data_IF_285057240158
#
_entry.id   IF_285057240158
#
_cell.length_a   1.000
_cell.length_b   1.000
_cell.length_c   1.000
_cell.angle_alpha   90.00
_cell.angle_beta   90.00
_cell.angle_gamma   90.00
#
_symmetry.space_group_name_H-M   'P 1'
#
loop_
_entity.id
_entity.type
_entity.pdbx_description
1 polymer ?
#
# COMPACT_ATOMS: atom_id res chain seq x y z
N UNK A 1 -6.43 -2.29 21.21
CA UNK A 1 -6.66 -2.82 19.89
C UNK A 1 -5.22 -2.74 19.80
N UNK A 2 -4.50 -3.23 18.86
CA UNK A 2 -3.26 -2.86 18.12
C UNK A 2 -3.51 -2.30 16.49
N UNK A 3 -2.73 -1.12 16.56
CA UNK A 3 -2.55 -0.49 15.55
C UNK A 3 -1.55 -0.05 14.54
N UNK A 4 -1.33 -0.83 13.43
CA UNK A 4 -0.28 -0.13 12.03
C UNK A 4 -0.82 0.89 11.59
N UNK A 5 -0.07 2.35 11.85
CA UNK A 5 0.17 3.31 11.15
C UNK A 5 0.91 3.27 9.87
N UNK A 6 0.78 2.66 8.39
CA UNK A 6 1.78 2.67 7.54
C UNK A 6 1.18 3.87 6.69
N UNK A 7 2.55 4.60 6.04
CA UNK A 7 3.03 5.79 4.96
C UNK A 7 3.26 5.17 3.77
N UNK A 8 2.08 5.53 3.00
CA UNK A 8 2.41 5.02 1.41
C UNK A 8 3.69 5.73 0.89
N UNK A 9 4.16 5.47 -0.39
CA UNK A 9 4.65 6.33 -1.17
C UNK A 9 6.03 6.75 -0.80
N UNK A 10 6.65 5.61 0.19
CA UNK A 10 8.05 6.19 0.45
C UNK A 10 9.30 5.78 -0.92
N UNK A 11 10.01 6.78 -0.89
CA UNK A 11 10.44 6.84 -2.02
C UNK A 11 10.50 7.48 -3.34
N UNK A 12 9.09 8.05 -3.61
CA UNK A 12 8.78 8.69 -4.72
C UNK A 12 9.60 9.82 -5.14
N UNK A 13 9.19 10.72 -4.43
CA UNK A 13 10.38 11.85 -4.63
C UNK A 13 11.05 12.59 -3.09
N UNK A 14 11.34 13.64 -3.03
CA UNK A 14 12.20 14.06 -1.84
C UNK A 14 11.54 14.72 -1.10
N UNK A 15 10.29 15.48 -1.34
CA UNK A 15 9.46 16.34 -0.03
C UNK A 15 8.49 14.89 0.92
N UNK A 16 7.99 13.69 0.18
CA UNK A 16 7.33 12.92 0.32
C UNK A 16 7.88 11.69 1.50
N UNK A 17 9.78 11.47 0.38
CA UNK A 17 10.38 10.69 1.79
C UNK A 17 11.23 11.71 2.49
N UNK A 18 11.32 12.83 2.60
CA UNK A 18 11.48 13.34 3.51
C UNK A 18 10.58 13.62 5.08
N UNK A 19 9.36 13.76 4.62
CA UNK A 19 8.36 13.86 5.60
C UNK A 19 7.90 12.61 6.33
N UNK A 20 7.97 11.56 5.60
CA UNK A 20 8.06 9.95 5.98
C UNK A 20 9.45 9.88 6.78
N UNK A 21 10.39 10.41 6.46
CA UNK A 21 11.49 9.91 7.40
C UNK A 21 11.11 10.97 8.63
N UNK A 22 10.36 11.93 8.60
CA UNK A 22 10.35 12.74 9.96
C UNK A 22 9.28 12.26 10.93
N UNK A 23 8.19 11.40 10.60
CA UNK A 23 6.99 10.49 10.80
C UNK A 23 7.84 9.23 11.42
N UNK A 24 9.18 8.48 11.07
CA UNK A 24 9.75 7.52 11.47
C UNK A 24 10.71 7.99 12.91
N UNK A 25 11.27 8.97 12.55
CA UNK A 25 11.91 9.47 13.80
C UNK A 25 11.47 10.07 15.13
N UNK A 26 10.43 10.54 14.74
CA UNK A 26 9.07 10.77 15.88
C UNK A 26 8.40 9.79 16.29
N UNK A 27 8.66 8.60 15.88
CA UNK A 27 7.39 7.30 15.92
C UNK A 27 6.36 7.24 15.91
N UNK A 28 5.91 8.41 15.15
CA UNK A 28 4.43 8.74 15.02
C UNK A 28 3.70 7.68 13.48
N UNK A 29 4.60 6.88 12.71
CA UNK A 29 4.92 5.77 12.21
C UNK A 29 5.60 4.62 12.31
N UNK A 30 4.69 3.96 12.24
CA UNK A 30 6.03 2.23 12.73
C UNK A 30 6.08 1.34 11.22
N UNK A 31 5.37 1.78 10.31
CA UNK A 31 4.98 0.91 8.89
C UNK A 31 5.40 1.88 7.35
N UNK A 32 5.67 1.50 6.64
CA UNK A 32 6.04 2.19 5.01
C UNK A 32 6.10 1.32 3.88
N UNK A 33 5.88 1.66 3.09
CA UNK A 33 5.53 1.12 1.61
C UNK A 33 6.96 1.56 0.59
N UNK A 34 7.26 1.22 0.33
CA UNK A 34 8.70 1.84 -0.76
C UNK A 34 8.01 1.53 -1.95
N UNK A 35 8.36 2.88 -2.99
CA UNK A 35 7.76 2.71 -4.13
C UNK A 35 9.41 2.90 -4.94
N UNK A 36 9.62 1.34 -5.57
CA UNK A 36 10.64 0.99 -6.37
C UNK A 36 11.31 1.74 -7.66
N UNK A 37 10.40 2.19 -7.88
CA UNK A 37 10.09 3.13 -9.55
C UNK A 37 10.03 4.55 -8.83
N UNK A 38 10.46 5.25 -7.84
CA UNK A 38 10.78 6.39 -7.51
C UNK A 38 12.10 7.03 -8.08
N UNK A 39 12.22 7.93 -7.09
CA UNK A 39 13.39 8.42 -7.68
C UNK A 39 14.41 8.87 -6.08
N UNK A 40 13.84 8.37 -5.49
CA UNK A 40 14.87 8.61 -3.83
C UNK A 40 15.25 7.28 -2.49
N UNK A 41 15.69 6.86 -3.84
CA UNK A 41 16.05 5.20 -3.18
C UNK A 41 17.07 5.04 -2.52
N UNK A 42 18.25 5.79 -2.36
CA UNK A 42 19.43 6.24 -1.48
C UNK A 42 19.16 6.57 -0.54
N UNK A 43 18.44 7.69 -0.51
CA UNK A 43 17.58 8.20 0.99
C UNK A 43 17.11 6.85 1.58
N UNK A 44 16.55 6.17 0.82
CA UNK A 44 15.23 5.33 1.42
C UNK A 44 16.34 4.17 2.08
N UNK A 45 17.33 3.14 1.66
CA UNK A 45 18.36 2.83 1.52
C UNK A 45 19.08 3.23 3.29
N UNK A 46 19.47 4.32 3.39
CA UNK A 46 20.17 5.29 4.45
C UNK A 46 19.28 4.95 5.55
N UNK A 47 17.41 5.10 5.74
CA UNK A 47 16.49 5.12 6.14
C UNK A 47 15.92 4.44 7.15
N UNK A 48 16.15 3.37 5.73
CA UNK A 48 16.12 1.77 6.50
C UNK A 48 17.15 1.04 7.38
N UNK A 49 18.26 1.63 7.00
CA UNK A 49 19.53 0.88 7.89
C UNK A 49 19.42 1.34 9.14
N UNK A 50 19.07 2.32 9.57
CA UNK A 50 18.87 3.37 10.95
C UNK A 50 17.70 3.03 11.46
N UNK A 51 16.67 2.38 10.93
CA UNK A 51 15.45 2.11 11.92
C UNK A 51 14.93 0.66 11.90
N UNK A 52 15.88 -0.13 12.05
CA UNK A 52 15.41 -1.47 12.04
C UNK A 52 14.18 -2.33 12.71
N UNK A 53 13.60 -0.89 14.16
CA UNK A 53 12.12 -1.07 14.31
C UNK A 53 10.92 -0.90 13.47
N UNK A 54 10.91 -0.41 12.22
CA UNK A 54 10.23 -0.07 11.34
C UNK A 54 9.92 -1.41 10.79
N UNK A 55 8.75 -1.22 10.00
CA UNK A 55 8.64 -2.56 8.96
C UNK A 55 8.55 -1.91 7.67
N UNK A 56 9.10 -2.06 6.86
CA UNK A 56 9.28 -1.91 5.80
C UNK A 56 8.98 -2.99 4.03
N UNK A 57 8.14 -2.05 3.28
CA UNK A 57 7.12 -3.17 2.68
C UNK A 57 7.51 -2.47 1.34
N UNK A 58 6.86 -3.26 -0.07
CA UNK A 58 6.93 -2.90 -1.36
C UNK A 58 5.33 -2.14 -2.06
N UNK A 59 5.62 -0.86 -1.76
CA UNK A 59 4.31 -0.33 -2.67
C UNK A 59 4.40 -0.44 -4.43
N UNK A 60 3.99 -1.46 -4.82
CA UNK A 60 4.24 -1.62 -6.16
C UNK A 60 3.10 -0.56 -7.29
N UNK A 61 3.90 -0.29 -8.02
CA UNK A 61 3.23 0.87 -8.35
C UNK A 61 3.25 0.50 -10.56
N UNK A 62 1.72 0.36 -10.74
CA UNK A 62 1.19 -0.03 -11.79
C UNK A 62 0.44 0.99 -12.82
N UNK A 63 0.14 2.32 -12.44
CA UNK A 63 -0.75 3.19 -12.68
C UNK A 63 -0.06 4.40 -12.65
N UNK A 64 1.40 4.80 -12.01
CA UNK A 64 2.55 5.92 -12.61
C UNK A 64 3.98 5.60 -13.05
N UNK A 65 4.52 6.58 -13.12
CA UNK A 65 6.34 6.61 -13.21
C UNK A 65 6.16 5.44 -14.35
N UNK A 66 7.75 5.83 -14.35
CA UNK A 66 8.29 4.24 -15.71
C UNK A 66 8.14 3.23 -15.12
N UNK A 67 7.78 1.87 -15.89
CA UNK A 67 8.25 0.76 -15.88
C UNK A 67 9.49 0.16 -15.48
N UNK A 68 10.11 -0.47 -14.88
CA UNK A 68 11.20 -0.61 -14.56
C UNK A 68 11.63 -1.78 -15.85
N UNK A 69 10.76 -2.68 -16.21
CA UNK A 69 11.22 -4.14 -17.04
C UNK A 69 10.97 -2.90 -18.49
N UNK A 70 10.22 -1.98 -19.12
CA UNK A 70 9.90 -1.55 -19.98
C UNK A 70 9.78 -2.53 -21.18
N UNK A 71 8.85 -3.15 -20.60
CA UNK A 71 7.95 -4.15 -21.56
C UNK A 71 7.18 -3.44 -22.54
N UNK A 72 7.45 -3.76 -24.08
CA UNK A 72 6.80 -3.38 -25.20
C UNK A 72 5.02 -3.93 -25.02
N UNK A 73 4.88 -4.84 -24.28
CA UNK A 73 3.33 -5.45 -23.89
C UNK A 73 2.83 -4.34 -23.33
N UNK A 74 3.45 -3.45 -22.31
CA UNK A 74 2.59 -2.28 -21.57
C UNK A 74 2.10 -1.42 -22.52
N UNK A 75 2.85 -0.50 -24.17
CA UNK A 75 2.63 0.13 -24.51
C UNK A 75 1.78 -0.26 -25.84
N UNK A 76 1.67 -1.39 -26.14
CA UNK A 76 0.99 -2.36 -27.04
C UNK A 76 -0.67 -2.52 -26.29
N UNK A 77 -0.50 -2.30 -24.92
CA UNK A 77 -1.84 -2.42 -24.41
C UNK A 77 -2.31 -1.24 -23.61
N UNK A 78 -1.69 0.14 -24.30
CA UNK A 78 -1.92 1.66 -23.64
C UNK A 78 -2.07 1.48 -22.12
N UNK A 79 -1.26 0.82 -21.54
CA UNK A 79 -1.00 1.20 -19.83
C UNK A 79 0.13 2.19 -20.17
N UNK A 80 1.35 2.10 -21.09
CA UNK A 80 2.33 3.49 -20.99
C UNK A 80 2.44 4.00 -22.27
N UNK A 81 2.92 5.45 -21.78
CA UNK A 81 2.98 6.15 -22.95
C UNK A 81 4.47 6.07 -23.94
N UNK A 82 4.50 6.79 -24.66
CA UNK A 82 5.93 6.59 -25.98
C UNK A 82 7.18 6.23 -24.59
N UNK A 83 7.46 7.23 -23.76
CA UNK A 83 8.52 7.20 -22.87
C UNK A 83 9.04 5.82 -21.65
N UNK A 84 7.77 4.92 -21.98
CA UNK A 84 7.25 4.15 -21.19
C UNK A 84 6.88 4.22 -19.87
N UNK A 85 6.50 5.34 -19.68
CA UNK A 85 5.43 5.65 -18.08
C UNK A 85 4.33 5.14 -18.02
N UNK A 86 3.52 4.78 -16.64
CA UNK A 86 1.92 4.30 -17.16
C UNK A 86 1.46 5.03 -17.15
N UNK A 87 0.58 5.11 -17.97
CA UNK A 87 -0.73 6.15 -18.12
C UNK A 87 -1.91 5.75 -16.71
N UNK A 88 -1.57 6.89 -15.86
CA UNK A 88 -2.78 7.11 -14.74
C UNK A 88 -3.76 6.51 -15.18
N UNK A 89 -3.77 5.57 -14.24
CA UNK A 89 -5.30 4.36 -13.53
C UNK A 89 -5.78 3.71 -15.25
N UNK A 90 -4.56 3.28 -16.02
CA UNK A 90 -4.77 2.63 -17.25
C UNK A 90 -4.78 1.18 -16.69
N UNK A 91 -4.41 0.72 -15.97
CA UNK A 91 -4.81 -0.90 -15.68
C UNK A 91 -5.76 -1.03 -14.72
N UNK A 92 -6.17 0.48 -14.19
CA UNK A 92 -7.73 -0.31 -13.58
C UNK A 92 -8.65 -0.24 -14.97
N UNK A 93 -8.63 0.13 -16.40
CA UNK A 93 -10.10 -0.37 -16.92
C UNK A 93 -9.80 -1.42 -18.08
N UNK A 94 -8.45 -2.60 -17.97
CA UNK A 94 -8.62 -3.59 -18.26
C UNK A 94 -9.33 -4.62 -17.67
N UNK A 95 -10.50 -5.23 -18.13
CA UNK A 95 -11.45 -6.14 -17.85
C UNK A 95 -11.06 -7.52 -18.44
N UNK A 96 -10.26 -7.48 -19.61
CA UNK A 96 -9.89 -9.25 -19.91
C UNK A 96 -8.42 -9.50 -20.65
N UNK A 97 -7.54 -9.15 -19.62
CA UNK A 97 -6.42 -9.16 -20.12
C UNK A 97 -5.58 -10.48 -20.83
N UNK A 98 -4.82 -10.40 -21.58
CA UNK A 98 -3.77 -11.39 -22.36
C UNK A 98 -3.51 -12.00 -21.40
N UNK A 99 -2.64 -13.69 -21.53
CA UNK A 99 -1.84 -13.82 -20.78
C UNK A 99 -0.06 -13.19 -20.59
N UNK A 100 0.06 -12.67 -22.20
CA UNK A 100 1.65 -11.92 -22.33
C UNK A 100 1.19 -10.93 -21.50
N UNK A 101 0.46 -10.04 -21.60
CA UNK A 101 0.19 -8.79 -20.60
C UNK A 101 -0.06 -9.44 -19.34
N UNK A 102 -0.60 -10.35 -18.56
CA UNK A 102 -0.28 -10.85 -17.46
C UNK A 102 1.13 -11.36 -17.27
N UNK A 103 1.59 -12.17 -17.54
CA UNK A 103 3.09 -12.12 -17.54
C UNK A 103 3.34 -11.11 -17.48
N UNK A 104 3.68 -9.97 -18.34
CA UNK A 104 4.97 -8.50 -18.33
C UNK A 104 4.27 -8.29 -17.42
N UNK A 105 3.43 -8.01 -16.76
CA UNK A 105 2.63 -7.59 -15.69
C UNK A 105 3.70 -8.14 -14.15
N UNK A 106 3.46 -9.92 -14.08
CA UNK A 106 3.93 -10.43 -12.92
C UNK A 106 5.49 -10.02 -13.07
N UNK A 107 6.59 -10.19 -14.23
CA UNK A 107 7.71 -9.52 -14.60
C UNK A 107 8.12 -8.39 -13.77
N UNK A 108 6.95 -7.33 -13.90
CA UNK A 108 7.42 -5.74 -13.51
C UNK A 108 7.10 -6.22 -12.20
N UNK A 109 6.08 -6.47 -11.30
CA UNK A 109 5.73 -6.68 -9.95
C UNK A 109 7.37 -7.63 -9.36
N UNK A 110 7.66 -8.56 -10.02
CA UNK A 110 9.20 -9.13 -9.51
C UNK A 110 10.23 -7.93 -9.66
N UNK A 111 10.00 -7.33 -10.54
CA UNK A 111 11.79 -6.36 -10.89
C UNK A 111 11.21 -4.76 -9.78
N UNK A 112 10.46 -5.02 -9.16
CA UNK A 112 9.94 -3.73 -8.28
C UNK A 112 10.23 -4.17 -7.15
N UNK A 113 9.85 -5.83 -6.43
CA UNK A 113 10.07 -6.60 -5.72
C UNK A 113 11.83 -6.07 -5.10
N UNK A 114 12.21 -6.96 -6.73
CA UNK A 114 13.91 -7.33 -6.65
C UNK A 114 14.74 -6.00 -6.37
N UNK A 115 14.27 -4.98 -7.03
CA UNK A 115 15.07 -3.82 -6.67
C UNK A 115 15.12 -2.97 -5.25
N UNK A 116 13.81 -3.08 -4.55
CA UNK A 116 13.68 -3.07 -2.78
C UNK A 116 14.58 -3.78 -2.25
N UNK A 117 14.93 -5.21 -2.88
CA UNK A 117 15.55 -6.07 -2.24
C UNK A 117 17.05 -6.04 -2.02
N UNK A 118 17.14 -5.63 -3.36
CA UNK A 118 18.60 -5.10 -3.98
C UNK A 118 19.13 -4.35 -2.65
N UNK A 119 18.47 -3.26 -2.39
CA UNK A 119 18.54 -2.43 -1.33
C UNK A 119 19.31 -2.92 -0.04
N UNK A 120 19.05 -4.26 0.36
CA UNK A 120 19.07 -4.99 1.28
C UNK A 120 17.85 -4.46 2.32
N UNK A 121 16.89 -4.41 1.82
CA UNK A 121 15.46 -4.31 2.72
C UNK A 121 15.15 -5.43 3.13
N UNK A 122 14.61 -5.72 4.59
CA UNK A 122 13.86 -6.81 4.91
C UNK A 122 12.73 -6.32 4.64
N UNK A 123 11.73 -6.86 3.03
CA UNK A 123 10.87 -6.68 3.39
C UNK A 123 9.74 -7.28 4.24
N UNK A 124 8.90 -6.84 4.81
CA UNK A 124 7.40 -7.30 5.81
C UNK A 124 6.47 -7.29 5.26
N UNK A 125 5.75 -6.68 4.00
CA UNK A 125 4.94 -6.82 3.00
C UNK A 125 4.83 -6.35 2.30
N UNK A 126 3.75 -6.72 1.20
CA UNK A 126 3.11 -6.10 -0.05
C UNK A 126 2.18 -5.33 -0.39
N UNK A 127 1.99 -4.35 -0.83
CA UNK A 127 0.88 -3.08 -1.13
C UNK A 127 0.96 -2.93 -2.71
N UNK A 128 0.20 -2.16 -3.00
CA UNK A 128 0.30 -1.56 -4.54
C UNK A 128 -0.39 0.31 -4.11
N UNK A 129 0.33 0.84 -5.11
CA UNK A 129 -0.14 2.37 -5.61
C UNK A 129 -1.44 2.30 -6.08
N UNK A 130 -2.57 3.51 -5.24
CA UNK A 130 -3.80 3.05 -6.31
C UNK A 130 -4.65 1.27 -5.77
N UNK A 131 -4.05 0.74 -5.34
CA UNK A 131 -4.54 -0.47 -4.53
C UNK A 131 -4.78 -1.41 -5.66
N UNK A 132 -3.92 -1.42 -6.60
CA UNK A 132 -4.39 -2.06 -7.53
C UNK A 132 -4.37 -3.81 -7.39
N UNK A 133 -3.75 -3.82 -6.80
CA UNK A 133 -3.60 -5.44 -6.17
C UNK A 133 -4.81 -5.96 -5.77
N UNK A 134 -5.88 -4.94 -5.42
CA UNK A 134 -7.72 -5.09 -5.15
C UNK A 134 -8.36 -5.52 -6.29
N UNK A 135 -8.04 -5.68 -7.33
CA UNK A 135 -8.43 -6.19 -9.05
C UNK A 135 -7.73 -7.14 -8.93
N UNK A 136 -8.91 -7.75 -9.11
CA UNK A 136 -9.71 -9.56 -9.24
C UNK A 136 -8.60 -9.96 -9.95
N UNK A 137 -8.57 -9.88 -11.38
CA UNK A 137 -7.09 -10.34 -12.17
C UNK A 137 -5.68 -10.28 -11.85
N UNK A 138 -5.61 -8.92 -10.96
CA UNK A 138 -4.18 -8.60 -10.69
C UNK A 138 -3.84 -9.15 -9.49
N UNK A 139 -5.02 -9.52 -8.25
CA UNK A 139 -4.46 -10.23 -7.05
C UNK A 139 -3.41 -11.85 -7.29
N UNK A 140 -3.88 -12.78 -8.36
CA UNK A 140 -3.35 -13.65 -8.36
C UNK A 140 -1.49 -13.14 -8.38
N UNK A 141 -1.48 -12.40 -9.22
CA UNK A 141 0.01 -12.51 -9.80
C UNK A 141 0.68 -11.56 -8.49
N UNK A 142 0.17 -11.04 -7.53
CA UNK A 142 0.54 -10.41 -6.57
C UNK A 142 0.85 -11.49 -5.62
N UNK A 143 -0.24 -12.58 -5.67
CA UNK A 143 0.57 -13.69 -4.68
C UNK A 143 1.15 -14.57 -4.97
N UNK A 144 1.79 -14.66 -6.47
CA UNK A 144 2.76 -15.40 -7.06
C UNK A 144 4.06 -14.65 -6.87
N UNK A 145 4.22 -13.04 -7.00
CA UNK A 145 5.39 -12.35 -6.42
C UNK A 145 5.54 -12.36 -5.46
N UNK A 146 4.77 -12.64 -4.22
CA UNK A 146 5.25 -12.64 -2.83
C UNK A 146 5.53 -13.77 -2.85
N UNK A 147 4.85 -15.20 -3.04
CA UNK A 147 5.17 -16.28 -2.92
C UNK A 147 6.49 -16.56 -3.72
N UNK A 148 6.95 -16.01 -4.17
CA UNK A 148 8.61 -16.16 -5.16
C UNK A 148 9.54 -15.28 -4.24
N UNK A 149 9.25 -14.27 -3.30
CA UNK A 149 9.90 -13.32 -2.37
C UNK A 149 9.98 -14.39 -0.92
N UNK A 150 9.22 -15.04 -0.90
CA UNK A 150 8.62 -15.21 0.26
C UNK A 150 7.91 -14.21 1.58
N UNK A 151 7.80 -13.49 0.80
CA UNK A 151 6.47 -12.32 1.92
C UNK A 151 5.17 -13.27 1.74
N UNK A 152 4.91 -13.39 3.28
CA UNK A 152 4.00 -13.21 4.32
C UNK A 152 2.80 -12.98 4.55
N UNK A 153 2.70 -11.68 4.31
CA UNK A 153 1.87 -10.26 4.41
C UNK A 153 1.64 -9.55 3.15
N UNK A 154 0.15 -9.12 3.53
CA UNK A 154 -0.36 -8.25 2.35
C UNK A 154 -1.06 -7.35 2.98
N UNK A 155 -1.46 -5.81 2.40
CA UNK A 155 -2.37 -5.44 2.93
C UNK A 155 -3.83 -5.64 1.97
N UNK A 156 -4.93 -5.73 2.95
CA UNK A 156 -5.88 -5.93 2.97
C UNK A 156 -6.92 -4.63 1.80
N UNK A 157 -7.99 -5.45 0.91
CA UNK A 157 -8.70 -4.02 0.31
C UNK A 157 -9.52 -3.15 1.52
N UNK A 158 -9.46 -1.91 0.71
CA UNK A 158 -9.82 -1.29 1.99
C UNK A 158 -11.84 -1.10 2.44
N UNK A 159 -12.02 -1.39 3.45
CA UNK A 159 -13.18 -1.36 4.11
C UNK A 159 -14.51 -0.68 3.82
N UNK A 160 -15.23 -0.94 3.40
CA UNK A 160 -16.73 -0.37 2.90
C UNK A 160 -17.79 0.06 4.48
N UNK A 161 -17.44 0.82 5.30
CA UNK A 161 -17.98 1.29 6.53
C UNK A 161 -19.50 1.89 6.32
N UNK A 162 -20.00 2.13 5.05
CA UNK A 162 -20.93 2.98 4.63
C UNK A 162 -21.23 2.53 3.60
N UNK A 163 -22.54 1.69 3.04
CA UNK A 163 -22.67 1.25 2.15
C UNK A 163 -24.11 2.09 1.94
N UNK A 164 -24.16 3.20 0.84
CA UNK A 164 -25.48 4.19 0.41
C UNK A 164 -26.30 3.51 -0.94
N UNK A 165 -25.50 3.07 -0.96
CA UNK A 165 -26.04 2.63 -2.57
C UNK A 165 -26.23 1.50 -2.58
N UNK A 166 -27.27 0.77 -3.80
CA UNK A 166 -26.68 -0.59 -4.68
C UNK A 166 -25.59 -1.13 -5.46
N UNK A 167 -25.06 -0.24 -5.89
CA UNK A 167 -23.34 -0.14 -6.68
C UNK A 167 -22.30 -0.28 -5.32
N UNK A 168 -22.67 0.23 -4.23
CA UNK A 168 -22.03 0.34 -3.45
C UNK A 168 -21.62 -1.18 -2.09
N UNK A 169 -23.11 -1.30 -2.45
CA UNK A 169 -23.46 -3.01 -2.09
C UNK A 169 -22.65 -3.91 -3.01
N UNK A 170 -22.80 -3.88 -4.36
CA UNK A 170 -22.10 -4.65 -4.93
C UNK A 170 -20.57 -4.37 -4.52
N UNK A 171 -19.72 -3.40 -4.39
CA UNK A 171 -18.81 -3.47 -4.32
C UNK A 171 -18.13 -4.26 -2.99
N UNK A 172 -19.14 -4.02 -2.17
CA UNK A 172 -18.47 -4.08 -0.49
C UNK A 172 -18.72 -5.62 -0.63
N UNK A 173 -19.77 -6.68 -1.62
CA UNK A 173 -19.47 -7.69 -1.60
C UNK A 173 -18.14 -8.42 -2.08
N UNK A 174 -18.34 -7.57 -3.16
CA UNK A 174 -16.76 -8.35 -4.27
C UNK A 174 -15.27 -8.02 -3.51
N UNK A 175 -15.32 -6.80 -2.48
CA UNK A 175 -14.56 -6.22 -1.36
C UNK A 175 -14.16 -7.30 -0.50
N UNK A 176 -15.35 -7.96 0.25
CA UNK A 176 -15.43 -8.56 1.48
C UNK A 176 -15.13 -9.85 0.49
N UNK A 177 -15.29 -10.71 -0.50
CA UNK A 177 -14.78 -11.83 -0.99
C UNK A 177 -13.36 -11.89 -1.38
N UNK A 178 -12.96 -10.99 -1.65
CA UNK A 178 -11.46 -10.60 -2.21
C UNK A 178 -10.86 -10.92 -0.70
N UNK A 179 -11.27 -9.92 0.14
CA UNK A 179 -10.48 -9.87 1.84
C UNK A 179 -10.40 -10.95 2.50
N UNK A 180 -11.33 -12.02 2.42
CA UNK A 180 -11.67 -13.40 2.90
C UNK A 180 -10.58 -14.17 2.34
N UNK A 181 -10.46 -14.16 0.67
CA UNK A 181 -9.42 -14.65 0.26
C UNK A 181 -8.00 -14.77 0.65
N UNK A 182 -7.86 -12.97 0.50
CA UNK A 182 -6.54 -12.81 1.35
C UNK A 182 -6.16 -13.05 2.52
N UNK A 183 -7.64 -12.72 3.53
CA UNK A 183 -7.45 -13.75 5.06
C UNK A 183 -6.82 -14.98 5.00
N UNK A 184 -7.14 -15.85 3.90
CA UNK A 184 -7.13 -17.46 3.85
C UNK A 184 -5.45 -17.45 3.58
N UNK A 185 -4.89 -16.76 2.64
CA UNK A 185 -3.39 -17.07 1.85
C UNK A 185 -1.93 -16.26 2.79
N UNK A 186 -2.49 -15.10 3.40
CA UNK A 186 -1.64 -14.01 3.97
C UNK A 186 -2.03 -13.70 5.50
N UNK A 187 -1.02 -13.32 5.83
CA UNK A 187 -1.08 -13.11 7.50
C UNK A 187 -1.93 -11.14 7.00
N UNK A 188 -2.37 -10.76 7.35
CA UNK A 188 -2.86 -9.45 7.71
C UNK A 188 -3.38 -8.87 8.56
N UNK A 189 -3.44 -7.18 8.72
CA UNK A 189 -4.57 -7.15 9.48
C UNK A 189 -5.76 -7.46 9.75
N UNK A 190 -6.91 -7.03 10.77
CA UNK A 190 -8.08 -7.06 10.62
C UNK A 190 -9.03 -6.42 9.78
N UNK A 191 -8.66 -5.37 9.69
CA UNK A 191 -9.44 -3.89 8.71
C UNK A 191 -8.15 -3.47 8.39
N UNK A 192 -8.31 -2.37 7.25
CA UNK A 192 -7.78 -1.79 6.93
C UNK A 192 -8.87 -0.55 6.24
N UNK A 193 -7.83 0.85 6.27
CA UNK A 193 -8.45 2.21 5.82
C UNK A 193 -7.67 3.28 5.70
N UNK A 194 -8.21 4.36 5.48
CA UNK A 194 -7.33 6.04 5.51
C UNK A 194 -7.51 6.26 7.01
N UNK A 195 -6.23 7.22 7.40
CA UNK A 195 -6.49 7.67 8.65
C UNK A 195 -7.54 8.32 8.92
N UNK A 196 -7.48 9.31 7.96
CA UNK A 196 -9.04 10.26 8.10
C UNK A 196 -10.29 9.12 8.14
N UNK A 197 -10.16 8.27 7.47
CA UNK A 197 -11.46 7.24 7.56
C UNK A 197 -11.85 6.95 9.16
N UNK A 198 -10.87 6.55 9.79
CA UNK A 198 -10.57 5.69 10.87
C UNK A 198 -11.30 6.97 11.77
N UNK A 199 -10.92 7.98 12.02
CA UNK A 199 -11.47 9.33 13.00
C UNK A 199 -12.64 9.34 12.54
N UNK A 200 -13.10 9.80 11.13
CA UNK A 200 -14.56 9.61 11.30
C UNK A 200 -15.48 8.11 11.15
N UNK A 201 -15.23 7.22 11.67
CA UNK A 201 -16.08 5.89 11.47
C UNK A 201 -15.21 5.28 13.00
N UNK A 202 -14.99 5.83 14.14
CA UNK A 202 -14.57 5.80 15.49
C UNK A 202 -15.81 4.35 15.92
N UNK A 203 -16.54 5.10 16.07
CA UNK A 203 -17.73 4.35 17.04
C UNK A 203 -18.11 2.80 15.99
N UNK A 204 -17.72 2.81 14.51
CA UNK A 204 -18.10 1.70 14.07
C UNK A 204 -16.85 0.83 14.12
N UNK A 205 -15.23 1.33 14.34
CA UNK A 205 -14.28 0.78 14.21
C UNK A 205 -14.64 -0.16 15.83
N UNK A 206 -14.85 0.39 16.87
CA UNK A 206 -14.88 0.30 18.19
C UNK A 206 -16.10 -1.40 18.52
N UNK A 207 -17.39 -1.21 18.02
CA UNK A 207 -18.28 -1.76 17.74
C UNK A 207 -17.64 -3.32 17.44
N UNK A 208 -16.73 -3.26 15.86
CA UNK A 208 -16.39 -4.43 15.10
C UNK A 208 -15.58 -5.14 15.69
N UNK A 209 -15.12 -5.07 17.18
CA UNK A 209 -13.88 -6.08 17.65
C UNK A 209 -13.16 -6.29 17.17
N UNK A 210 -12.47 -5.06 15.94
CA UNK A 210 -11.07 -5.75 15.43
C UNK A 210 -10.01 -5.62 16.65
N UNK A 211 -9.24 -6.66 16.21
CA UNK A 211 -8.00 -6.49 16.91
C UNK A 211 -6.88 -5.79 16.63
N UNK A 212 -6.81 -5.71 15.24
CA UNK A 212 -5.53 -5.17 14.72
C UNK A 212 -6.28 -4.38 13.30
N UNK A 213 -5.69 -3.06 13.86
CA UNK A 213 -6.26 -2.01 12.60
C UNK A 213 -4.94 -1.51 11.97
N UNK A 214 -5.17 -1.65 10.42
CA UNK A 214 -3.86 -0.96 9.39
C UNK A 214 -4.68 0.34 9.08
N UNK A 215 -3.69 1.64 9.07
CA UNK A 215 -4.36 2.96 9.10
C UNK A 215 -3.00 3.48 7.87
N UNK A 216 -4.03 3.89 6.49
CA UNK A 216 -3.41 4.10 5.64
C UNK A 216 -2.83 5.71 5.77
N UNK A 217 -1.79 6.47 5.65
CA UNK A 217 -1.43 8.35 5.18
C UNK A 217 -0.31 8.53 4.74
N UNK A 218 -0.47 9.73 3.64
CA UNK A 218 0.16 9.48 2.60
C UNK A 218 0.94 11.42 2.95
N UNK A 219 2.01 11.23 3.57
CA UNK A 219 2.67 12.19 4.23
C UNK A 219 3.44 13.12 2.89
N UNK A 220 3.90 14.52 2.83
CA UNK A 220 4.28 15.33 1.55
C UNK A 220 3.35 15.71 0.64
N UNK A 221 1.93 14.68 0.52
CA UNK A 221 1.43 15.02 -0.43
C UNK A 221 1.21 16.39 -0.49
N UNK A 222 0.84 17.12 -1.53
CA UNK A 222 -0.24 18.20 -1.95
C UNK A 222 -0.86 18.54 -1.69
N UNK A 223 -2.14 17.98 -1.64
CA UNK A 223 -3.00 17.80 -1.62
C UNK A 223 -3.99 18.16 -0.15
N UNK A 224 -4.65 18.93 0.14
CA UNK A 224 -5.73 19.73 1.19
C UNK A 224 -5.99 18.61 2.52
N UNK A 225 -6.40 17.18 2.04
CA UNK A 225 -6.35 16.38 2.58
C UNK A 225 -5.56 15.53 3.23
N UNK A 226 -4.61 15.46 2.76
CA UNK A 226 -3.24 14.64 3.19
C UNK A 226 -2.78 15.49 4.27
N UNK A 227 -2.80 16.87 3.84
CA UNK A 227 -1.90 17.89 5.12
C UNK A 227 -2.44 17.89 6.26
N UNK A 228 -3.92 17.67 6.02
CA UNK A 228 -4.63 17.12 7.46
C UNK A 228 -4.50 16.34 8.34
N UNK A 229 -4.52 15.21 7.57
CA UNK A 229 -4.44 13.69 7.72
C UNK A 229 -2.73 14.17 8.63
N UNK A 230 -1.93 14.65 8.13
CA UNK A 230 -0.37 14.63 9.12
C UNK A 230 -0.68 15.96 10.05
N UNK A 231 -1.23 16.59 10.01
CA UNK A 231 -1.42 17.04 11.11
C UNK A 231 -2.64 16.30 12.23
N UNK A 232 -3.35 15.93 12.13
CA UNK A 232 -4.25 15.01 12.83
C UNK A 232 -3.44 14.37 13.90
N UNK A 233 -2.38 13.35 12.68
CA UNK A 233 -1.29 12.20 12.94
C UNK A 233 0.04 13.28 14.32
N UNK A 234 0.76 14.25 14.10
CA UNK A 234 1.33 14.82 14.69
C UNK A 234 0.36 15.67 15.97
N UNK A 235 -0.54 16.02 16.30
CA UNK A 235 -1.80 16.20 17.25
C UNK A 235 -1.88 14.84 17.84
N UNK A 236 -1.41 13.81 17.82
CA UNK A 236 -1.91 12.47 18.10
C UNK A 236 -3.40 12.60 18.77
N UNK A 237 -4.27 13.04 17.58
CA UNK A 237 -5.67 12.64 17.73
C UNK A 237 -6.20 11.42 17.69
N UNK A 238 -5.15 10.85 17.39
CA UNK A 238 -5.84 9.57 17.44
C UNK A 238 -6.29 8.68 19.09
N UNK A 239 -4.68 9.12 19.60
CA UNK A 239 -4.62 8.76 20.91
C UNK A 239 -6.01 9.20 21.93
N UNK A 240 -6.47 10.25 21.80
CA UNK A 240 -7.03 10.89 22.45
C UNK A 240 -8.38 10.12 22.65
N UNK A 241 -8.64 9.31 21.47
CA UNK A 241 -9.99 8.94 21.06
C UNK A 241 -10.33 7.06 21.08
N UNK A 242 -8.84 7.07 20.98
CA UNK A 242 -8.84 5.50 20.92
C UNK A 242 -7.85 4.95 21.63
N UNK A 243 -8.48 4.04 22.85
CA UNK A 243 -6.90 3.18 23.26
C UNK A 243 -6.58 2.25 22.25
N UNK A 244 -5.23 2.20 22.15
CA UNK A 244 -4.62 1.10 21.21
C UNK A 244 -2.96 1.05 21.56
N UNK A 245 -2.56 0.45 21.11
CA UNK A 245 -1.01 0.04 21.08
C UNK A 245 -0.76 0.48 19.47
N UNK A 246 0.15 0.66 19.33
CA UNK A 246 1.19 1.06 18.27
C UNK A 246 1.72 -0.19 18.09
N UNK A 247 1.66 -0.82 16.82
CA UNK A 247 3.02 -1.70 16.36
C UNK A 247 2.66 -1.55 14.72
N UNK A 248 4.01 -2.36 14.12
CA UNK A 248 4.69 -3.08 13.09
C UNK A 248 3.45 -3.77 12.57
N UNK A 249 4.27 -3.81 11.10
CA UNK A 249 3.54 -5.17 10.55
C UNK A 249 4.43 -6.33 10.65
N UNK A 250 5.70 -6.53 11.43
CA UNK A 250 6.54 -7.10 11.84
C UNK A 250 5.59 -8.06 13.26
N UNK A 251 5.00 -7.37 13.63
CA UNK A 251 4.26 -7.43 15.04
C UNK A 251 3.19 -8.63 14.77
N UNK A 252 2.72 -8.49 13.21
CA UNK A 252 1.58 -9.21 12.95
C UNK A 252 1.74 -11.07 12.57
#
# INVERSE_FOLDING_TARGET
MKVIINADDFGINQVVTSEITRLIRSGLITSTTIMANGTELDTVKEVVASNPSISFGVHVCLSEFSSLTKSKVFHDNHLTDDSGKFIKKAIMQIKHPSDDLKQAILDEILAQIGTIQSLNVPISHIDSHHHVHTIKWLYPLFCEAAKTYGIKKIRLGQEFLNVRSKLHLLQYWERNKLNKHIKGSFTVADMFMSYSNSLKYLSTIKKCKVQTLELMCHPGHPSEKYAKEIREIDSGLLNKVLDYTLISYNDL
#
